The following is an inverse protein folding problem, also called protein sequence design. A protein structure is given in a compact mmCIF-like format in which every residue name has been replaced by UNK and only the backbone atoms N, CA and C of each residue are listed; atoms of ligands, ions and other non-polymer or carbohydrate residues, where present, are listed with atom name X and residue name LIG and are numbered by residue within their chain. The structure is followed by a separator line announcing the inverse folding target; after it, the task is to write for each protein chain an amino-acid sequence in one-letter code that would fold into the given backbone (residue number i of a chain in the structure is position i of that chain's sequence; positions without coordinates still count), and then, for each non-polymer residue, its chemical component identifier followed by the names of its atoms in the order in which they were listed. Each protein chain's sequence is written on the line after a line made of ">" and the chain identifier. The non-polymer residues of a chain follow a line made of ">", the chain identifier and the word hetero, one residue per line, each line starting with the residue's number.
data_IF_709427914620
#
_entry.id   IF_709427914620
#
_cell.length_a   1.000
_cell.length_b   1.000
_cell.length_c   1.000
_cell.angle_alpha   90.00
_cell.angle_beta   90.00
_cell.angle_gamma   90.00
#
_symmetry.space_group_name_H-M   'P 1'
#
loop_
_entity.id
_entity.type
_entity.pdbx_description
1 polymer ?
#
# COMPACT_ATOMS: atom_id res chain seq x y z
N UNK A 1 6.00 17.77 -9.21
CA UNK A 1 6.99 18.94 -9.12
C UNK A 1 6.68 19.21 -7.36
N UNK A 2 8.01 18.61 -7.04
CA UNK A 2 7.90 19.34 -5.69
C UNK A 2 9.48 20.27 -5.37
N UNK A 3 10.40 20.62 -6.25
CA UNK A 3 11.25 21.23 -6.06
C UNK A 3 11.65 22.38 -5.94
N UNK A 4 10.62 22.98 -6.57
CA UNK A 4 10.73 24.59 -6.07
C UNK A 4 10.01 24.99 -4.78
N UNK A 5 9.35 24.51 -4.40
CA UNK A 5 8.46 24.52 -2.93
C UNK A 5 9.97 24.31 -1.78
N UNK A 6 11.01 23.14 -2.05
CA UNK A 6 11.79 22.80 -1.18
C UNK A 6 13.23 23.90 -1.48
N UNK A 7 13.14 24.36 -2.43
CA UNK A 7 14.15 25.80 -2.55
C UNK A 7 13.61 26.70 -2.12
N UNK A 8 12.34 27.08 -1.93
CA UNK A 8 11.75 28.01 -1.07
C UNK A 8 11.88 27.91 0.13
N UNK A 9 11.51 26.71 0.31
CA UNK A 9 11.63 26.44 2.32
C UNK A 9 13.28 26.36 2.84
N UNK A 10 13.79 26.34 1.96
CA UNK A 10 15.36 26.36 2.43
C UNK A 10 16.41 27.30 2.07
N UNK A 11 15.22 28.79 1.14
CA UNK A 11 15.60 30.08 1.33
C UNK A 11 14.98 30.75 2.94
N UNK A 12 14.26 30.25 2.83
CA UNK A 12 13.57 30.45 4.80
C UNK A 12 14.06 30.03 6.16
N UNK A 13 15.30 29.26 5.52
CA UNK A 13 16.27 28.55 6.43
C UNK A 13 15.85 27.19 6.98
N UNK A 14 15.23 26.62 6.24
CA UNK A 14 14.51 25.13 6.21
C UNK A 14 15.79 24.48 6.38
N UNK A 15 16.05 23.55 7.06
CA UNK A 15 17.27 22.76 7.21
C UNK A 15 16.90 20.93 6.29
N UNK A 16 17.74 20.80 5.54
CA UNK A 16 17.54 19.40 4.91
C UNK A 16 17.02 18.15 5.66
N UNK A 17 16.86 17.83 7.22
CA UNK A 17 16.75 16.97 7.98
C UNK A 17 15.29 17.66 8.48
N UNK A 18 14.43 18.69 8.36
CA UNK A 18 13.27 18.98 7.98
C UNK A 18 12.09 18.73 7.19
N UNK A 19 12.67 18.60 5.98
CA UNK A 19 12.09 18.29 4.96
C UNK A 19 12.32 16.49 4.70
N UNK A 20 12.93 15.93 5.44
CA UNK A 20 13.21 14.71 5.74
C UNK A 20 11.99 14.07 6.49
N UNK A 21 11.72 14.79 7.66
CA UNK A 21 10.78 14.18 8.64
C UNK A 21 9.37 14.52 8.16
N UNK A 22 9.27 15.36 7.32
CA UNK A 22 7.90 15.88 6.41
C UNK A 22 7.54 14.71 5.55
N UNK A 23 8.59 14.28 4.57
CA UNK A 23 8.36 13.08 3.73
C UNK A 23 8.04 12.09 4.48
N UNK A 24 9.10 11.35 5.74
CA UNK A 24 8.48 10.36 6.25
C UNK A 24 7.41 10.32 6.99
N UNK A 25 6.77 11.30 7.76
CA UNK A 25 5.82 11.09 8.47
C UNK A 25 4.69 11.69 7.63
N UNK A 26 4.43 12.02 6.05
CA UNK A 26 3.54 11.78 5.58
C UNK A 26 3.65 10.26 4.96
N UNK A 27 4.66 9.83 4.12
CA UNK A 27 4.63 8.80 3.97
C UNK A 27 3.88 7.29 4.82
N UNK A 28 4.51 7.57 6.03
CA UNK A 28 4.44 6.73 6.87
C UNK A 28 2.37 6.68 7.61
N UNK A 29 1.93 7.95 7.09
CA UNK A 29 0.40 8.05 7.38
C UNK A 29 -0.49 7.37 6.34
N UNK A 30 0.48 7.88 5.10
CA UNK A 30 -0.56 7.11 3.99
C UNK A 30 -0.28 5.63 3.86
N UNK A 31 0.99 5.35 3.98
CA UNK A 31 1.09 3.85 4.39
C UNK A 31 0.61 2.52 5.57
N UNK A 32 0.32 3.37 6.43
CA UNK A 32 -0.25 3.10 7.51
C UNK A 32 -2.37 3.31 7.07
N UNK A 33 -2.70 4.36 6.44
CA UNK A 33 -4.12 3.96 6.23
C UNK A 33 -4.22 3.11 4.92
N UNK A 34 -3.48 3.08 4.38
CA UNK A 34 -3.41 1.92 2.79
C UNK A 34 -3.21 0.40 3.57
N UNK A 35 -2.44 0.34 4.43
CA UNK A 35 -2.72 -1.04 4.99
C UNK A 35 -3.99 -1.24 5.98
N UNK A 36 -4.43 0.15 6.78
CA UNK A 36 -5.73 -0.22 7.10
C UNK A 36 -6.97 -1.06 6.37
N UNK A 37 -6.68 0.07 5.48
CA UNK A 37 -8.27 0.18 4.00
C UNK A 37 -7.48 -1.47 3.33
N UNK A 38 -6.59 -1.53 3.28
CA UNK A 38 -6.42 -2.89 2.38
C UNK A 38 -6.37 -4.46 2.91
N UNK A 39 -6.09 -4.17 4.21
CA UNK A 39 -6.51 -5.53 4.98
C UNK A 39 -7.72 -5.28 5.87
N UNK A 40 -8.64 -4.20 5.49
CA UNK A 40 -9.88 -4.02 6.02
C UNK A 40 -10.82 -4.92 4.92
N UNK A 41 -10.68 -4.86 3.48
CA UNK A 41 -10.78 -5.11 2.55
C UNK A 41 -10.90 -6.56 2.18
N UNK A 42 -9.10 -6.47 2.43
CA UNK A 42 -9.02 -8.33 1.63
C UNK A 42 -9.38 -9.23 3.01
N UNK A 43 -9.61 -8.82 4.76
CA UNK A 43 -10.47 -9.65 5.14
C UNK A 43 -11.54 -9.53 4.61
N UNK A 44 -12.36 -8.70 4.36
CA UNK A 44 -13.89 -9.05 3.92
C UNK A 44 -14.37 -9.26 2.61
N UNK A 45 -13.63 -9.51 1.64
CA UNK A 45 -13.18 -10.21 0.45
C UNK A 45 -13.21 -12.15 1.13
N UNK A 46 -12.14 -12.04 1.72
CA UNK A 46 -11.64 -13.39 2.61
C UNK A 46 -13.31 -14.46 3.58
N UNK A 47 -13.98 -13.04 4.01
CA UNK A 47 -15.38 -13.89 4.47
C UNK A 47 -16.34 -13.59 3.53
N UNK A 48 -16.21 -13.02 2.28
CA UNK A 48 -17.26 -12.98 1.61
C UNK A 48 -17.23 -13.89 0.25
N UNK A 49 -16.20 -14.91 0.15
CA UNK A 49 -15.45 -15.67 -0.84
C UNK A 49 -16.48 -16.71 -1.21
N UNK A 50 -17.64 -17.13 -0.51
CA UNK A 50 -19.24 -17.58 -0.74
C UNK A 50 -19.77 -17.14 -1.27
N UNK A 51 -19.65 -15.80 -1.59
CA UNK A 51 -20.45 -15.60 -2.58
C UNK A 51 -19.80 -14.28 -4.14
N UNK A 52 -18.40 -14.08 -3.56
CA UNK A 52 -17.77 -13.90 -4.71
C UNK A 52 -17.58 -14.85 -5.98
N UNK A 53 -17.29 -16.26 -5.45
CA UNK A 53 -16.82 -17.41 -6.32
C UNK A 53 -17.66 -17.72 -7.20
N UNK A 54 -18.72 -17.77 -6.83
CA UNK A 54 -20.16 -18.03 -7.80
C UNK A 54 -20.32 -17.07 -8.92
N UNK A 55 -20.80 -15.63 -8.15
CA UNK A 55 -20.74 -14.66 -9.03
C UNK A 55 -19.81 -14.71 -9.95
N UNK A 56 -18.30 -14.37 -9.88
CA UNK A 56 -17.54 -14.66 -11.10
C UNK A 56 -17.21 -15.69 -11.90
N UNK A 57 -17.52 -17.24 -10.91
CA UNK A 57 -18.23 -18.14 -12.34
C UNK A 57 -19.77 -18.05 -13.23
N UNK A 58 -20.62 -17.52 -12.83
CA UNK A 58 -21.58 -16.85 -13.50
C UNK A 58 -21.34 -15.81 -14.54
N UNK A 59 -20.34 -14.99 -14.25
CA UNK A 59 -20.40 -14.07 -15.60
C UNK A 59 -19.42 -14.32 -16.27
N UNK A 60 -18.36 -15.12 -16.19
CA UNK A 60 -17.01 -16.10 -16.67
C UNK A 60 -17.52 -16.98 -17.38
N UNK A 61 -18.48 -17.64 -17.25
CA UNK A 61 -19.03 -18.85 -17.86
C UNK A 61 -18.04 -20.70 -17.65
N UNK A 62 -17.23 -20.14 -16.78
CA UNK A 62 -16.08 -21.23 -16.26
C UNK A 62 -16.52 -21.66 -14.88
N UNK A 63 -16.99 -22.97 -14.85
CA UNK A 63 -16.76 -23.81 -13.92
C UNK A 63 -15.86 -24.03 -12.86
N UNK A 64 -15.11 -23.35 -11.63
CA UNK A 64 -13.77 -23.26 -11.46
C UNK A 64 -13.97 -24.62 -10.54
N UNK A 65 -15.45 -25.24 -10.05
CA UNK A 65 -15.57 -26.82 -9.38
C UNK A 65 -16.78 -27.11 -9.65
N UNK A 66 -16.33 -28.33 -10.48
CA UNK A 66 -17.48 -29.25 -11.20
C UNK A 66 -17.75 -30.11 -9.95
N UNK A 67 -19.16 -29.67 -9.29
CA UNK A 67 -19.71 -29.79 -8.39
C UNK A 67 -20.00 -31.16 -8.44
N UNK A 68 -20.09 -32.47 -9.54
CA UNK A 68 -20.41 -33.69 -9.95
C UNK A 68 -19.26 -34.66 -9.22
N UNK A 69 -17.87 -33.94 -9.02
CA UNK A 69 -16.83 -34.83 -8.52
C UNK A 69 -16.40 -34.37 -7.08
N UNK A 70 -16.10 -33.09 -6.99
CA UNK A 70 -15.36 -32.99 -5.76
C UNK A 70 -16.60 -32.63 -4.54
N UNK A 71 -16.78 -33.42 -3.96
CA UNK A 71 -18.10 -33.53 -2.44
C UNK A 71 -17.39 -32.27 -1.36
N UNK A 72 -16.68 -31.27 -1.89
CA UNK A 72 -16.37 -29.93 -1.04
C UNK A 72 -17.61 -28.98 -1.78
N UNK A 73 -18.84 -28.85 -0.69
CA UNK A 73 -19.31 -27.81 -1.31
C UNK A 73 -19.43 -26.46 -1.20
N UNK A 74 -18.48 -26.09 -0.35
CA UNK A 74 -18.28 -24.74 0.06
C UNK A 74 -16.78 -24.69 -0.01
N UNK A 75 -15.92 -23.49 -0.44
CA UNK A 75 -14.28 -22.86 -0.41
C UNK A 75 -14.75 -23.02 1.24
N UNK A 76 -14.26 -23.53 2.41
CA UNK A 76 -14.07 -22.76 4.09
C UNK A 76 -13.25 -22.07 3.62
N UNK A 77 -13.79 -20.70 4.03
CA UNK A 77 -13.45 -19.70 4.04
C UNK A 77 -12.79 -19.63 5.75
N UNK A 78 -11.49 -19.57 5.77
CA UNK A 78 -10.91 -19.78 7.14
C UNK A 78 -9.85 -19.02 7.39
N UNK A 79 -10.21 -17.81 7.51
CA UNK A 79 -9.71 -16.74 7.84
C UNK A 79 -8.45 -16.50 9.09
N UNK A 80 -7.34 -17.44 8.91
CA UNK A 80 -6.65 -17.21 10.13
C UNK A 80 -5.84 -15.72 10.42
N UNK A 81 -6.19 -15.08 11.94
CA UNK A 81 -5.84 -13.99 12.56
C UNK A 81 -4.07 -13.90 11.91
N UNK A 82 -3.33 -14.77 12.15
CA UNK A 82 -2.39 -14.90 12.62
C UNK A 82 -1.35 -14.85 11.21
N UNK A 83 -2.22 -15.04 10.22
CA UNK A 83 -1.53 -14.50 8.61
C UNK A 83 -1.99 -13.32 8.32
N UNK A 84 -3.47 -12.77 9.23
CA UNK A 84 -3.32 -11.70 8.87
C UNK A 84 -2.80 -10.58 9.25
N UNK A 85 -2.64 -10.79 10.58
CA UNK A 85 -1.36 -10.17 11.14
C UNK A 85 0.05 -9.97 10.54
N UNK A 86 0.09 -11.20 10.10
CA UNK A 86 1.72 -10.82 9.45
C UNK A 86 1.76 -10.30 8.13
N UNK A 87 0.81 -10.73 7.18
CA UNK A 87 0.80 -9.78 6.23
C UNK A 87 0.52 -8.73 6.21
N UNK A 88 -0.73 -7.90 7.35
CA UNK A 88 -0.39 -6.83 7.51
C UNK A 88 0.70 -6.09 7.76
N UNK A 89 1.51 -7.07 8.87
CA UNK A 89 3.03 -6.11 9.07
C UNK A 89 4.18 -6.22 8.49
N UNK A 90 4.15 -7.38 7.16
CA UNK A 90 4.55 -7.06 5.99
C UNK A 90 4.43 -5.83 5.35
N UNK A 91 3.38 -5.95 5.21
CA UNK A 91 2.94 -4.73 4.01
C UNK A 91 2.99 -3.14 4.28
N UNK A 92 3.11 -3.00 6.25
CA UNK A 92 3.38 -1.90 6.74
C UNK A 92 4.89 -1.50 7.01
N UNK A 93 5.92 -2.57 6.64
CA UNK A 93 7.21 -2.70 6.71
C UNK A 93 7.26 -2.56 5.41
N UNK A 94 6.58 -2.91 4.51
CA UNK A 94 7.12 -2.68 2.81
C UNK A 94 6.65 -1.22 2.27
N UNK A 95 5.59 -0.52 2.83
CA UNK A 95 5.14 0.64 2.32
C UNK A 95 5.88 1.52 3.31
N UNK A 96 6.78 1.46 4.75
CA UNK A 96 7.84 2.05 5.50
C UNK A 96 8.97 2.16 4.47
N UNK A 97 9.86 1.10 4.11
CA UNK A 97 10.77 1.00 2.96
C UNK A 97 10.64 1.42 1.54
N UNK A 98 9.50 1.54 0.65
CA UNK A 98 8.85 2.16 -0.14
C UNK A 98 9.08 3.50 0.15
N UNK A 99 8.45 4.20 1.06
CA UNK A 99 8.69 5.70 1.45
C UNK A 99 9.74 6.27 1.87
N UNK A 100 11.00 5.24 2.34
CA UNK A 100 12.47 6.16 2.89
C UNK A 100 13.31 5.87 1.45
N UNK A 101 12.92 5.51 0.51
CA UNK A 101 13.71 5.74 -0.94
C UNK A 101 13.41 6.89 -1.52
N UNK A 102 12.12 7.59 -1.40
CA UNK A 102 11.99 8.82 -2.08
C UNK A 102 12.49 9.50 -0.85
N UNK A 103 11.89 9.28 0.32
CA UNK A 103 12.09 10.56 1.47
C UNK A 103 13.98 10.65 1.30
N UNK A 104 14.69 10.05 0.85
CA UNK A 104 15.76 9.70 0.90
C UNK A 104 16.53 10.24 0.14
N UNK A 105 15.70 10.01 -1.36
CA UNK A 105 16.06 10.94 -2.51
C UNK A 105 15.81 12.48 -2.72
N UNK A 106 14.80 12.78 -2.01
CA UNK A 106 14.27 14.28 -1.33
C UNK A 106 15.07 15.00 -1.01
N UNK A 107 15.89 14.36 0.35
CA UNK A 107 16.26 14.73 1.10
C UNK A 107 17.93 15.37 0.41
N UNK A 108 18.48 14.70 -0.03
CA UNK A 108 19.47 14.72 -1.26
C UNK A 108 19.38 15.05 -2.40
N UNK A 109 17.91 15.36 -3.06
CA UNK A 109 17.64 16.68 -3.97
C UNK A 109 18.49 17.58 -3.84
N UNK A 110 20.06 18.00 -4.58
CA UNK A 110 20.64 19.03 -3.71
C UNK A 110 19.88 20.16 -4.31
N UNK A 111 19.97 21.48 -4.07
CA UNK A 111 19.56 22.86 -4.08
C UNK A 111 19.33 23.62 -5.49
N UNK A 112 20.64 23.16 -6.15
CA UNK A 112 21.45 23.78 -6.82
C UNK A 112 21.12 23.47 -8.86
N UNK A 113 20.52 22.75 -9.14
CA UNK A 113 20.23 21.70 -10.31
C UNK A 113 18.71 22.02 -10.57
N UNK A 114 17.42 22.32 -9.65
CA UNK A 114 16.14 23.03 -10.37
C UNK A 114 16.62 24.68 -10.77
N UNK A 115 17.40 24.60 -10.69
CA UNK A 115 17.59 26.45 -11.91
C UNK A 115 18.37 26.36 -13.03
N UNK A 116 18.98 25.24 -13.78
CA UNK A 116 19.62 24.91 -14.65
C UNK A 116 18.70 24.48 -15.58
N UNK A 117 17.64 23.93 -15.30
CA UNK A 117 16.48 23.73 -16.27
C UNK A 117 15.45 24.69 -16.74
N UNK A 118 15.27 25.51 -16.17
CA UNK A 118 14.56 26.74 -17.07
C UNK A 118 15.62 27.66 -18.02
#
# INVERSE_FOLDING_TARGET
>A
DKRAEIAILRTLGASPGAVMRIFIVQGTLVGLLGTLIGVGLGVLVALNIDVIVPLIERVSGAHFLDKDIYFISEMPSDVHWDDVARVGGVAVLLAFIATLYPSWSAARAHPAEALRYE
#
